data_IF_383939981897
#
_entry.id   IF_383939981897
#
_cell.length_a   1.000
_cell.length_b   1.000
_cell.length_c   1.000
_cell.angle_alpha   90.00
_cell.angle_beta   90.00
_cell.angle_gamma   90.00
#
_symmetry.space_group_name_H-M   'P 1'
#
loop_
_entity.id
_entity.type
_entity.pdbx_description
1 polymer ?
#
# COMPACT_ATOMS: atom_id res chain seq x y z
N UNK A 1 0.06 11.77 10.14
CA UNK A 1 -0.25 10.40 9.17
C UNK A 1 0.98 9.80 9.68
N UNK A 2 0.44 8.04 9.50
CA UNK A 2 0.78 6.97 10.16
C UNK A 2 2.41 6.75 9.01
N UNK A 3 3.19 5.79 9.53
CA UNK A 3 4.58 5.91 9.02
C UNK A 3 4.13 4.30 7.73
N UNK A 4 2.82 3.64 8.00
CA UNK A 4 2.60 2.42 6.86
C UNK A 4 2.10 3.25 5.51
N UNK A 5 1.48 3.64 5.45
CA UNK A 5 1.00 4.55 4.18
C UNK A 5 1.98 4.74 3.08
N UNK A 6 3.51 5.88 3.89
CA UNK A 6 4.38 5.94 3.13
C UNK A 6 5.03 4.88 2.62
N UNK A 7 5.58 4.00 3.55
CA UNK A 7 6.61 2.55 3.72
C UNK A 7 5.73 2.02 2.41
N UNK A 8 4.55 2.02 2.28
CA UNK A 8 3.43 1.45 1.12
C UNK A 8 4.12 1.29 0.04
N UNK A 9 4.20 3.16 -0.55
CA UNK A 9 4.54 4.01 -1.58
C UNK A 9 6.00 3.57 -1.92
N UNK A 10 6.81 3.60 -0.68
CA UNK A 10 8.32 3.41 -1.13
C UNK A 10 8.84 2.16 -1.40
N UNK A 11 7.78 1.25 -0.86
CA UNK A 11 8.14 0.07 -1.82
C UNK A 11 7.69 -0.73 -3.12
N UNK A 12 8.78 -0.10 -3.91
CA UNK A 12 8.38 -0.51 -5.04
C UNK A 12 7.88 -1.81 -5.98
N UNK A 13 8.34 -2.81 -5.13
CA UNK A 13 7.98 -3.94 -5.06
C UNK A 13 6.54 -4.72 -4.25
N UNK A 14 6.25 -3.75 -3.19
CA UNK A 14 5.71 -4.39 -1.96
C UNK A 14 6.01 -5.62 -1.15
N UNK A 15 7.70 -5.83 -1.26
CA UNK A 15 8.38 -7.04 -0.84
C UNK A 15 10.00 -6.18 -0.50
N UNK A 16 9.96 -6.42 0.55
CA UNK A 16 11.47 -6.27 1.23
C UNK A 16 12.20 -6.81 2.33
N UNK A 17 13.32 -7.04 2.99
CA UNK A 17 13.48 -7.37 4.40
C UNK A 17 13.07 -6.90 5.17
N UNK A 18 13.01 -7.50 6.32
CA UNK A 18 12.07 -7.08 8.04
C UNK A 18 12.53 -5.61 8.46
N UNK A 19 14.38 -5.83 8.30
CA UNK A 19 15.11 -4.69 8.71
C UNK A 19 14.57 -3.62 7.92
N UNK A 20 14.28 -3.68 6.59
CA UNK A 20 13.74 -2.24 5.59
C UNK A 20 12.64 -1.80 5.74
N UNK A 21 11.72 -2.86 6.40
CA UNK A 21 10.47 -2.70 6.89
C UNK A 21 10.51 -2.03 8.10
N UNK A 22 11.62 -2.61 9.52
CA UNK A 22 11.80 -2.09 10.75
C UNK A 22 12.32 -0.49 10.36
N UNK A 23 12.66 -0.02 9.55
CA UNK A 23 13.36 1.02 9.29
C UNK A 23 12.24 2.14 8.65
N UNK A 24 11.34 1.25 7.72
CA UNK A 24 10.70 2.50 7.41
C UNK A 24 9.17 2.45 8.48
N UNK A 25 8.42 1.61 9.53
CA UNK A 25 7.60 1.60 10.10
C UNK A 25 8.26 2.01 11.45
N UNK A 26 9.51 2.19 11.88
CA UNK A 26 9.68 2.43 13.37
C UNK A 26 9.12 1.72 14.16
N UNK A 27 8.41 2.17 15.25
CA UNK A 27 7.81 1.55 16.23
C UNK A 27 6.30 0.80 15.90
N UNK A 28 5.85 1.27 14.69
CA UNK A 28 4.85 0.47 13.90
C UNK A 28 4.87 -0.91 12.94
N UNK A 29 6.28 -1.29 13.16
CA UNK A 29 6.78 -2.58 12.32
C UNK A 29 5.98 -3.49 13.54
N UNK A 30 6.26 -3.70 14.58
CA UNK A 30 5.61 -4.83 15.66
C UNK A 30 4.48 -5.38 15.28
N UNK A 31 3.56 -3.84 15.72
CA UNK A 31 2.28 -3.77 15.75
C UNK A 31 1.68 -4.68 14.30
N UNK A 32 2.22 -3.87 13.18
CA UNK A 32 1.81 -4.06 12.24
C UNK A 32 2.11 -5.47 11.10
N UNK A 33 3.54 -6.07 11.90
CA UNK A 33 3.68 -7.49 11.27
C UNK A 33 3.04 -8.42 10.83
N UNK A 34 2.24 -8.99 11.19
CA UNK A 34 0.30 -9.05 10.75
C UNK A 34 0.24 -8.88 9.59
N UNK A 35 0.63 -7.77 9.15
CA UNK A 35 0.26 -7.18 7.53
C UNK A 35 1.55 -8.09 6.50
N UNK A 36 2.55 -8.44 7.68
CA UNK A 36 3.74 -8.95 6.59
C UNK A 36 3.48 -10.27 6.44
N UNK A 37 3.59 -11.00 4.83
CA UNK A 37 4.18 -12.34 5.01
C UNK A 37 5.29 -12.62 4.34
N UNK A 38 6.20 -13.79 4.65
CA UNK A 38 7.05 -14.48 4.85
C UNK A 38 7.11 -14.72 3.32
N UNK A 39 7.77 -14.37 2.38
CA UNK A 39 8.24 -15.68 1.40
C UNK A 39 9.25 -16.47 1.04
N UNK A 40 9.28 -17.40 0.77
CA UNK A 40 10.22 -18.17 -0.03
C UNK A 40 11.58 -17.63 -0.54
N UNK A 41 11.53 -16.40 -0.71
CA UNK A 41 12.32 -15.44 -1.47
C UNK A 41 13.69 -15.06 -1.03
N UNK A 42 15.00 -14.82 -0.89
CA UNK A 42 16.01 -13.90 -0.36
C UNK A 42 15.98 -12.95 -1.16
N UNK A 43 15.89 -11.00 -0.36
CA UNK A 43 16.10 -10.23 -1.35
C UNK A 43 17.76 -10.26 -2.13
N UNK A 44 17.95 -10.06 -3.35
CA UNK A 44 18.96 -9.85 -4.07
C UNK A 44 20.31 -9.60 -3.68
N UNK A 45 19.79 -8.15 -2.79
CA UNK A 45 20.49 -7.00 -2.18
C UNK A 45 20.00 -6.72 -1.10
N UNK A 46 20.98 -6.38 -0.50
CA UNK A 46 20.80 -5.91 0.90
C UNK A 46 21.77 -4.81 1.46
N UNK A 47 21.17 -3.62 1.64
CA UNK A 47 22.00 -2.58 2.66
C UNK A 47 21.97 -2.54 4.44
N UNK A 48 23.03 -2.32 5.18
CA UNK A 48 22.84 -2.68 6.34
C UNK A 48 22.72 -1.35 6.60
N UNK A 49 22.08 -0.94 8.10
CA UNK A 49 22.30 -0.13 9.03
C UNK A 49 23.44 0.45 8.85
N UNK A 50 23.71 2.25 8.76
CA UNK A 50 25.00 2.91 8.85
C UNK A 50 25.88 2.24 7.55
N UNK A 51 25.51 1.70 6.60
CA UNK A 51 26.17 1.39 5.26
C UNK A 51 25.48 1.81 3.83
N UNK A 52 27.04 2.32 3.21
CA UNK A 52 26.04 3.04 1.82
C UNK A 52 26.56 2.17 0.64
N UNK A 53 26.95 0.87 1.04
CA UNK A 53 27.37 -0.11 -0.17
C UNK A 53 25.90 -1.01 -0.12
N UNK A 54 25.16 -1.05 -1.57
CA UNK A 54 24.61 -2.73 -1.57
C UNK A 54 25.49 -3.94 -1.64
N UNK A 55 24.88 -4.82 -0.94
CA UNK A 55 25.69 -5.82 -0.30
C UNK A 55 25.01 -6.95 -1.28
N UNK A 56 25.52 -7.92 -2.57
CA UNK A 56 24.65 -8.86 -3.31
C UNK A 56 24.56 -9.94 -2.12
N UNK A 57 23.60 -10.33 -2.17
CA UNK A 57 23.01 -11.81 -1.13
C UNK A 57 23.22 -13.01 -2.39
N UNK A 58 23.95 -14.03 -1.74
CA UNK A 58 24.16 -15.29 -2.12
C UNK A 58 23.84 -16.53 -1.58
N UNK A 59 23.30 -17.46 -1.75
CA UNK A 59 22.81 -18.39 -0.99
C UNK A 59 24.17 -19.27 -1.78
N UNK A 60 24.97 -19.84 -0.61
CA UNK A 60 25.99 -21.01 -0.89
C UNK A 60 26.12 -21.95 0.45
N UNK A 61 25.68 -23.28 -0.53
CA UNK A 61 25.03 -24.25 0.43
C UNK A 61 24.27 -24.12 1.58
N UNK A 62 24.37 -24.29 2.42
CA UNK A 62 23.43 -24.08 3.63
C UNK A 62 23.74 -22.39 4.25
N UNK A 63 24.17 -21.49 3.73
CA UNK A 63 24.35 -20.36 4.27
C UNK A 63 23.52 -19.30 3.36
N UNK A 64 23.53 -18.27 3.97
CA UNK A 64 23.30 -16.94 3.12
C UNK A 64 24.36 -15.88 3.58
N UNK A 65 24.76 -15.39 2.33
CA UNK A 65 26.25 -14.82 2.73
C UNK A 65 26.14 -13.16 1.57
N UNK A 66 25.79 -12.55 2.53
CA UNK A 66 26.21 -10.78 2.05
C UNK A 66 27.34 -10.41 1.53
N UNK A 67 27.70 -10.23 0.00
CA UNK A 67 28.96 -10.26 -0.59
C UNK A 67 28.98 -8.13 -0.77
N UNK A 68 30.03 -7.60 -0.64
CA UNK A 68 30.40 -6.35 -1.01
C UNK A 68 31.26 -6.48 -2.27
N UNK A 69 30.81 -6.43 -3.38
CA UNK A 69 31.55 -6.76 -4.49
C UNK A 69 32.13 -5.48 -5.11
N UNK A 70 32.47 -4.09 -4.03
CA UNK A 70 33.89 -3.35 -4.28
C UNK A 70 34.84 -3.96 -3.73
N UNK A 71 34.65 -4.24 -2.29
CA UNK A 71 36.02 -4.78 -1.32
C UNK A 71 35.73 -5.89 -1.06
N UNK A 72 35.03 -6.96 -1.81
CA UNK A 72 35.43 -8.24 -1.58
C UNK A 72 35.01 -8.66 -0.46
N UNK A 73 34.68 -8.52 0.68
CA UNK A 73 34.36 -8.56 1.98
C UNK A 73 33.05 -9.17 2.46
N UNK A 74 32.63 -10.05 2.97
CA UNK A 74 31.34 -10.89 3.05
C UNK A 74 31.46 -11.19 4.53
N UNK A 75 29.59 -11.33 5.02
CA UNK A 75 29.37 -11.72 6.10
C UNK A 75 28.35 -12.55 5.73
N UNK A 76 28.21 -14.10 6.74
CA UNK A 76 27.29 -14.54 6.83
C UNK A 76 25.83 -13.82 7.73
N UNK A 77 24.67 -14.23 7.04
CA UNK A 77 23.36 -13.82 7.28
C UNK A 77 22.73 -14.80 7.60
N UNK A 78 21.81 -14.55 9.13
CA UNK A 78 20.92 -15.34 9.24
C UNK A 78 20.20 -15.28 8.13
N UNK A 79 19.14 -16.72 7.80
CA UNK A 79 18.17 -16.80 6.59
C UNK A 79 17.02 -15.76 6.81
N UNK A 80 16.34 -15.61 8.18
CA UNK A 80 15.30 -14.83 8.56
C UNK A 80 15.70 -13.28 8.11
N UNK A 81 17.25 -12.81 7.92
CA UNK A 81 17.58 -11.61 7.69
C UNK A 81 17.14 -11.14 5.91
N UNK A 82 17.89 -12.11 5.74
CA UNK A 82 17.80 -12.20 3.87
C UNK A 82 16.09 -12.23 3.17
N UNK A 83 15.41 -12.87 3.89
CA UNK A 83 14.30 -13.07 3.55
C UNK A 83 13.15 -11.95 3.01
N UNK A 84 12.79 -12.00 1.96
CA UNK A 84 11.78 -10.94 2.08
C UNK A 84 10.39 -11.32 2.39
N UNK A 85 9.95 -10.09 3.04
CA UNK A 85 8.77 -10.38 3.65
C UNK A 85 7.88 -9.23 2.37
N UNK A 86 6.60 -9.71 1.99
CA UNK A 86 5.59 -8.89 0.76
C UNK A 86 4.48 -8.48 2.76
N UNK A 87 4.04 -7.50 1.63
CA UNK A 87 2.92 -7.07 1.90
C UNK A 87 1.45 -8.22 1.92
N UNK A 88 0.42 -8.26 2.69
CA UNK A 88 -0.75 -8.92 2.69
C UNK A 88 -1.17 -7.57 2.15
N UNK A 89 -1.80 -7.55 0.91
CA UNK A 89 -2.29 -6.18 0.23
C UNK A 89 -4.50 -6.71 0.47
N UNK A 90 -4.48 -8.29 0.46
CA UNK A 90 -5.68 -8.97 0.78
C UNK A 90 -6.27 -8.54 2.03
N UNK A 91 -5.46 -9.14 3.21
CA UNK A 91 -5.49 -8.43 4.72
C UNK A 91 -6.04 -7.27 4.72
N UNK A 92 -4.67 -6.03 4.22
CA UNK A 92 -4.85 -4.91 4.13
C UNK A 92 -5.78 -4.18 3.76
N UNK A 93 -6.59 -4.67 2.12
CA UNK A 93 -7.67 -4.22 2.10
C UNK A 93 -8.82 -4.46 2.73
N UNK A 94 -9.23 -5.76 3.77
CA UNK A 94 -10.33 -6.14 4.41
C UNK A 94 -10.55 -5.50 5.54
N UNK A 95 -8.94 -5.18 6.25
CA UNK A 95 -9.54 -4.02 7.19
C UNK A 95 -9.78 -2.54 6.63
N UNK A 96 -8.88 -2.57 5.10
CA UNK A 96 -9.83 -1.04 5.10
C UNK A 96 -10.90 -0.70 5.10
N UNK A 97 -11.84 -2.20 4.60
CA UNK A 97 -13.08 -1.94 4.18
C UNK A 97 -13.93 -2.35 5.17
N UNK A 98 -13.01 -3.32 6.40
CA UNK A 98 -13.91 -3.28 8.05
C UNK A 98 -14.14 -2.06 8.34
N UNK A 99 -12.84 -1.23 8.81
CA UNK A 99 -12.86 0.04 8.96
C UNK A 99 -13.74 1.36 8.48
N UNK A 100 -14.02 1.39 7.85
CA UNK A 100 -14.81 2.07 6.12
C UNK A 100 -16.16 1.91 6.93
N UNK A 101 -16.62 0.52 7.07
CA UNK A 101 -17.80 -0.16 6.46
C UNK A 101 -18.36 -0.60 5.11
N UNK A 102 -17.23 -0.80 4.30
CA UNK A 102 -17.56 -0.80 2.79
C UNK A 102 -17.62 -2.56 2.73
N UNK A 103 -18.22 -2.87 1.98
CA UNK A 103 -18.11 -4.23 1.06
C UNK A 103 -16.99 -5.04 0.60
N UNK A 104 -16.32 -5.47 1.50
CA UNK A 104 -14.85 -6.04 0.54
C UNK A 104 -14.99 -7.36 -0.74
N UNK A 105 -14.53 -6.96 -1.18
CA UNK A 105 -14.63 -8.02 -2.67
C UNK A 105 -12.92 -7.64 -3.24
N UNK A 106 -12.18 -8.55 -2.83
CA UNK A 106 -10.67 -8.45 -3.52
C UNK A 106 -10.61 -9.17 -4.85
N UNK A 107 -10.30 -8.35 -5.89
CA UNK A 107 -9.78 -8.66 -6.92
C UNK A 107 -8.67 -8.22 -7.65
N UNK A 108 -7.24 -8.73 -7.91
CA UNK A 108 -6.54 -8.32 -8.47
C UNK A 108 -6.08 -7.53 -9.79
N UNK A 109 -6.07 -6.56 -10.39
CA UNK A 109 -6.32 -6.14 -11.82
C UNK A 109 -4.75 -6.17 -12.16
N UNK A 110 -4.61 -6.83 -13.53
CA UNK A 110 -3.20 -7.15 -13.82
C UNK A 110 -2.60 -8.59 -13.49
N UNK A 111 -1.31 -8.63 -13.21
CA UNK A 111 -0.28 -9.09 -12.40
C UNK A 111 0.07 -8.79 -11.12
N UNK A 112 0.01 -8.08 -10.51
CA UNK A 112 0.67 -7.36 -9.03
C UNK A 112 -0.11 -6.97 -8.70
N UNK A 113 -0.42 -6.71 -6.86
CA UNK A 113 -1.05 -6.46 -6.29
C UNK A 113 -0.98 -4.85 -5.79
N UNK A 114 -0.64 -3.84 -6.33
CA UNK A 114 -0.45 -2.98 -6.93
C UNK A 114 -2.06 -1.89 -7.13
N UNK A 115 -2.35 -2.52 -7.50
CA UNK A 115 -3.96 -2.36 -8.39
C UNK A 115 -4.53 -3.46 -8.18
N UNK A 116 -5.86 -3.17 -7.26
CA UNK A 116 -6.75 -4.16 -6.70
C UNK A 116 -8.21 -3.41 -6.12
N UNK A 117 -9.38 -3.80 -6.81
CA UNK A 117 -10.32 -3.79 -6.74
C UNK A 117 -10.59 -4.76 -4.91
N UNK A 118 -10.60 -3.32 -4.04
CA UNK A 118 -10.78 -3.83 -2.37
C UNK A 118 -12.02 -4.09 -1.99
N UNK A 119 -12.96 -3.27 -2.53
CA UNK A 119 -14.63 -3.41 -2.32
C UNK A 119 -15.84 -2.76 -3.03
N UNK A 120 -16.32 -2.50 -2.27
CA UNK A 120 -17.93 -1.42 -3.36
C UNK A 120 -18.21 -0.89 -2.05
N UNK A 121 -18.75 0.44 -2.01
CA UNK A 121 -19.05 1.50 -1.27
C UNK A 121 -20.38 1.23 -0.73
N UNK A 122 -21.23 1.84 0.64
CA UNK A 122 -22.27 1.71 0.73
C UNK A 122 -23.21 1.77 -0.13
N UNK A 123 -24.72 1.77 -0.27
CA UNK A 123 -25.76 2.14 -1.30
C UNK A 123 -25.70 3.76 -0.77
N UNK A 124 -25.82 4.80 0.01
CA UNK A 124 -25.75 5.79 0.49
C UNK A 124 -24.75 6.44 -0.31
N UNK A 125 -23.69 6.03 -0.46
CA UNK A 125 -22.70 6.44 -1.40
C UNK A 125 -22.65 5.47 -2.73
N UNK A 126 -23.77 5.57 -3.36
CA UNK A 126 -24.15 4.98 -4.83
C UNK A 126 -23.24 3.89 -4.76
N UNK A 127 -22.97 2.80 -3.89
CA UNK A 127 -22.36 1.28 -4.15
C UNK A 127 -21.07 1.40 -5.66
N UNK A 128 -20.31 2.64 -5.43
CA UNK A 128 -19.12 2.74 -6.66
C UNK A 128 -18.18 1.07 -5.98
N UNK A 129 -17.74 0.49 -7.05
CA UNK A 129 -16.23 -0.07 -7.06
C UNK A 129 -15.28 0.66 -6.08
N UNK A 130 -14.42 0.18 -5.20
CA UNK A 130 -13.10 0.72 -4.49
C UNK A 130 -12.31 0.12 -5.39
N UNK A 131 -11.30 0.87 -5.70
CA UNK A 131 -9.84 0.16 -5.93
C UNK A 131 -9.27 0.81 -5.10
N UNK A 132 -7.99 0.00 -4.74
CA UNK A 132 -6.72 0.51 -3.92
C UNK A 132 -5.29 0.35 -5.18
N UNK A 133 -4.85 1.53 -4.78
CA UNK A 133 -3.15 1.82 -5.83
C UNK A 133 -2.51 1.86 -5.20
N UNK A 134 -1.85 1.42 -5.09
CA UNK A 134 -0.56 1.75 -4.32
C UNK A 134 1.26 1.57 -4.92
N UNK A 135 1.21 2.79 -5.68
CA UNK A 135 2.02 3.27 -6.72
C UNK A 135 2.94 4.58 -6.20
N UNK A 136 3.94 4.32 -6.36
CA UNK A 136 5.28 6.05 -6.18
C UNK A 136 5.03 6.83 -7.38
N UNK A 137 4.78 6.12 -8.46
CA UNK A 137 5.18 7.71 -9.55
C UNK A 137 4.26 7.69 -10.28
N UNK A 138 3.72 8.72 -10.81
CA UNK A 138 2.41 9.68 -11.03
C UNK A 138 2.24 8.87 -12.53
N UNK A 139 3.18 8.40 -12.95
CA UNK A 139 3.07 8.02 -14.46
C UNK A 139 2.73 6.03 -14.23
N UNK A 140 2.96 5.48 -13.45
CA UNK A 140 2.39 4.43 -12.90
C UNK A 140 0.50 4.41 -12.61
N UNK A 141 0.50 5.84 -11.62
CA UNK A 141 -0.70 5.97 -10.81
C UNK A 141 -1.45 6.42 -12.74
N UNK A 142 -1.56 7.30 -13.44
CA UNK A 142 -2.42 7.13 -14.79
C UNK A 142 -2.44 5.95 -15.17
N UNK A 143 -1.65 5.40 -15.04
CA UNK A 143 -1.23 3.93 -15.94
C UNK A 143 -3.03 2.98 -15.01
N UNK A 144 -2.50 2.88 -14.05
CA UNK A 144 -3.46 2.77 -13.19
C UNK A 144 -4.89 3.24 -13.45
N UNK A 145 -4.83 4.01 -13.59
CA UNK A 145 -6.59 4.88 -13.32
C UNK A 145 -7.42 4.33 -14.55
N UNK A 146 -6.60 4.14 -16.10
CA UNK A 146 -6.70 3.93 -16.93
C UNK A 146 -7.42 2.51 -16.98
N UNK A 147 -6.53 1.27 -16.50
CA UNK A 147 -6.64 0.10 -16.38
C UNK A 147 -8.02 -0.28 -15.20
N UNK A 148 -8.27 0.74 -14.21
CA UNK A 148 -9.62 0.53 -13.08
C UNK A 148 -10.50 1.12 -14.11
N UNK A 149 -10.71 2.04 -14.86
CA UNK A 149 -11.63 2.78 -15.24
C UNK A 149 -12.22 1.78 -16.82
N UNK A 150 -11.48 0.83 -17.51
CA UNK A 150 -12.13 -0.23 -18.13
C UNK A 150 -12.40 -1.50 -17.31
N UNK A 151 -11.99 -1.72 -16.18
CA UNK A 151 -12.67 -2.67 -15.09
C UNK A 151 -14.20 -1.97 -14.47
N UNK A 152 -13.94 -1.05 -14.29
CA UNK A 152 -15.26 -0.53 -13.79
C UNK A 152 -16.71 -0.32 -14.21
N UNK A 153 -16.06 -0.18 -15.79
CA UNK A 153 -17.32 0.09 -16.86
C UNK A 153 -18.43 1.22 -16.15
N UNK A 154 -17.85 2.23 -15.26
CA UNK A 154 -18.61 3.51 -14.70
C UNK A 154 -18.20 4.24 -13.90
N UNK A 155 -18.52 5.18 -12.75
CA UNK A 155 -17.35 5.50 -12.11
C UNK A 155 -17.27 4.80 -10.81
N UNK A 156 -16.25 5.29 -10.25
CA UNK A 156 -15.66 4.39 -9.17
C UNK A 156 -15.02 5.47 -8.64
N UNK A 157 -14.40 4.74 -6.93
CA UNK A 157 -13.82 5.49 -5.85
C UNK A 157 -11.66 4.67 -6.31
N UNK A 158 -11.18 5.83 -6.56
CA UNK A 158 -9.76 5.41 -6.15
C UNK A 158 -8.89 5.74 -4.99
N UNK A 159 -8.67 4.60 -4.52
CA UNK A 159 -7.80 5.14 -3.37
C UNK A 159 -6.63 5.01 -3.59
N UNK A 160 -5.74 6.01 -2.87
CA UNK A 160 -4.27 5.89 -2.52
C UNK A 160 -3.47 5.86 -1.53
N UNK A 161 -2.55 5.72 -1.18
CA UNK A 161 -1.79 5.34 0.60
C UNK A 161 -1.77 6.22 1.01
N UNK A 162 -1.55 7.68 0.39
CA UNK A 162 -1.48 9.38 0.10
C UNK A 162 -1.63 9.64 -0.79
N UNK A 163 -1.84 11.18 -1.00
CA UNK A 163 -1.47 11.71 -2.34
C UNK A 163 -0.50 12.27 -2.97
N UNK A 164 0.89 11.80 -2.85
CA UNK A 164 2.21 12.15 -3.20
C UNK A 164 2.45 11.90 -4.31
N UNK A 165 1.61 10.56 -4.63
CA UNK A 165 1.70 10.50 -5.98
C UNK A 165 1.00 11.02 -7.35
N UNK A 166 -0.54 11.74 -6.58
CA UNK A 166 -1.14 12.67 -7.35
C UNK A 166 -0.45 13.83 -8.05
N UNK A 167 -0.52 13.93 -10.06
CA UNK A 167 0.09 14.93 -9.69
C UNK A 167 -1.49 15.35 -10.98
N UNK A 168 -1.22 16.50 -11.59
CA UNK A 168 -2.05 16.77 -13.00
C UNK A 168 -2.85 16.39 -13.69
N UNK A 169 -2.05 15.42 -14.15
CA UNK A 169 -2.21 14.55 -15.35
C UNK A 169 -2.69 13.21 -14.70
N UNK A 170 -2.98 12.68 -13.49
CA UNK A 170 -3.31 11.87 -12.82
C UNK A 170 -5.07 12.56 -12.69
N UNK A 171 -5.05 13.70 -12.35
CA UNK A 171 -6.10 14.52 -11.62
C UNK A 171 -7.08 14.64 -13.25
N UNK A 172 -6.66 15.05 -14.08
CA UNK A 172 -7.09 15.09 -15.59
C UNK A 172 -7.82 13.51 -15.81
N UNK A 173 -6.65 12.86 -15.79
CA UNK A 173 -7.21 11.53 -16.02
C UNK A 173 -8.54 10.98 -15.26
N UNK A 174 -8.65 10.85 -13.78
CA UNK A 174 -9.53 10.61 -13.23
C UNK A 174 -10.65 11.57 -13.56
N UNK A 175 -10.88 12.62 -13.99
CA UNK A 175 -11.93 13.58 -14.26
C UNK A 175 -12.48 12.69 -15.45
N UNK A 176 -12.03 12.56 -16.75
CA UNK A 176 -11.99 11.91 -17.84
C UNK A 176 -12.93 10.90 -17.83
N UNK A 177 -12.60 9.86 -16.73
CA UNK A 177 -12.97 8.84 -16.24
C UNK A 177 -14.25 8.05 -15.12
N UNK A 178 -14.48 9.43 -14.92
CA UNK A 178 -15.00 9.72 -13.80
C UNK A 178 -14.75 8.65 -12.25
N UNK A 179 -13.56 8.86 -12.16
CA UNK A 179 -13.03 8.01 -11.52
C UNK A 179 -13.14 9.38 -10.18
N UNK A 180 -13.04 8.93 -9.26
CA UNK A 180 -13.35 9.71 -7.43
C UNK A 180 -12.03 9.01 -6.55
N UNK A 181 -11.05 10.38 -6.23
CA UNK A 181 -10.25 9.86 -5.90
C UNK A 181 -10.34 10.44 -4.24
N UNK A 182 -9.61 9.33 -3.30
CA UNK A 182 -9.61 9.20 -1.78
C UNK A 182 -8.46 9.40 -1.90
N UNK A 183 -7.43 9.76 -0.69
CA UNK A 183 -6.42 9.25 0.37
C UNK A 183 -6.76 8.15 1.40
N UNK A 184 -5.96 7.09 1.71
CA UNK A 184 -6.49 5.73 3.07
C UNK A 184 -5.22 6.83 3.87
N UNK A 185 -4.85 7.44 3.87
CA UNK A 185 -4.48 8.36 4.95
C UNK A 185 -5.34 9.72 5.58
N UNK A 186 -6.02 9.74 4.83
CA UNK A 186 -7.24 11.14 4.73
C UNK A 186 -8.14 10.08 5.65
N UNK A 187 -8.64 9.28 5.32
CA UNK A 187 -9.99 8.17 5.65
C UNK A 187 -9.34 7.31 6.55
N UNK A 188 -8.07 7.06 7.02
CA UNK A 188 -7.64 6.01 8.05
C UNK A 188 -6.86 6.71 8.77
N UNK A 189 -6.67 5.78 10.27
CA UNK A 189 -5.58 6.43 11.28
C UNK A 189 -5.43 5.12 11.80
N UNK A 190 -4.21 5.02 12.34
CA UNK A 190 -3.83 3.90 13.32
C UNK A 190 -4.84 4.26 14.85
N UNK A 191 -5.05 3.14 15.19
CA UNK A 191 -5.18 3.70 16.62
C UNK A 191 -4.17 3.17 18.11
N UNK A 192 -4.28 3.10 19.10
CA UNK A 192 -3.41 2.91 20.00
C UNK A 192 -3.05 1.37 20.26
N UNK A 193 -3.82 0.74 19.44
CA UNK A 193 -3.74 -0.66 19.60
C UNK A 193 -3.02 -1.35 18.18
N UNK A 194 -2.57 -0.11 17.44
CA UNK A 194 -1.97 -0.39 15.73
C UNK A 194 -3.14 -1.32 14.51
N UNK A 195 -4.59 -0.76 15.03
CA UNK A 195 -5.50 -1.01 14.11
C UNK A 195 -6.32 -0.18 13.25
N UNK A 196 -5.96 -0.66 11.82
CA UNK A 196 -6.94 0.81 10.96
C UNK A 196 -8.19 0.95 11.55
N UNK A 197 -8.40 2.25 11.78
CA UNK A 197 -9.87 2.74 12.21
C UNK A 197 -9.73 3.81 10.89
N UNK A 198 -12.01 4.33 10.60
CA UNK A 198 -11.87 5.21 10.44
C UNK A 198 -11.25 6.98 11.04
N UNK A 199 -11.21 7.74 10.46
CA UNK A 199 -11.10 9.32 11.08
C UNK A 199 -12.56 9.72 11.12
N UNK A 200 -12.68 10.63 12.31
CA UNK A 200 -14.16 10.90 12.53
C UNK A 200 -14.50 11.85 11.75
N UNK A 201 -14.13 12.35 10.91
CA UNK A 201 -14.72 13.02 9.62
C UNK A 201 -14.17 12.40 8.65
N UNK A 202 -14.22 10.64 8.18
CA UNK A 202 -13.65 10.13 7.04
C UNK A 202 -15.25 10.21 6.28
N UNK A 203 -16.55 10.33 6.82
CA UNK A 203 -17.69 10.07 5.77
C UNK A 203 -18.26 11.35 5.49
N UNK A 204 -17.86 12.33 6.07
CA UNK A 204 -17.80 13.86 5.71
C UNK A 204 -17.44 13.87 4.23
N UNK A 205 -15.67 13.65 4.38
CA UNK A 205 -14.77 13.72 3.26
C UNK A 205 -15.12 13.16 2.47
N UNK A 206 -15.87 11.45 2.21
CA UNK A 206 -16.20 10.88 1.05
C UNK A 206 -17.67 11.52 0.83
N UNK A 207 -18.63 11.76 1.16
CA UNK A 207 -19.88 12.60 1.31
C UNK A 207 -19.00 14.38 -0.08
N UNK A 208 -18.16 14.94 0.48
CA UNK A 208 -17.44 15.85 -0.35
C UNK A 208 -17.36 15.11 -1.86
N UNK A 209 -16.05 14.28 -1.24
CA UNK A 209 -15.69 13.67 -3.25
C UNK A 209 -16.63 13.09 -3.87
N UNK A 210 -17.86 12.83 -3.56
CA UNK A 210 -18.78 12.17 -4.11
C UNK A 210 -19.57 13.33 -4.31
N UNK A 211 -19.55 14.10 -4.08
CA UNK A 211 -20.75 15.18 -4.35
C UNK A 211 -21.78 14.89 -3.99
N UNK A 212 -21.70 14.35 -2.55
CA UNK A 212 -23.16 13.90 -1.97
C UNK A 212 -23.07 15.15 -0.56
N UNK A 213 -24.57 15.32 -0.28
CA UNK A 213 -24.84 16.49 0.38
C UNK A 213 -24.27 15.62 1.71
N UNK A 214 -23.38 16.70 2.50
CA UNK A 214 -22.93 16.58 3.80
C UNK A 214 -24.03 16.54 4.87
N UNK A 215 -24.39 15.48 5.52
CA UNK A 215 -25.25 15.31 6.29
C UNK A 215 -23.99 15.01 7.96
N UNK A 216 -24.04 16.40 8.27
CA UNK A 216 -23.33 16.05 9.93
C UNK A 216 -24.29 14.90 10.76
N UNK A 217 -23.92 14.03 10.82
CA UNK A 217 -24.44 12.84 11.60
C UNK A 217 -23.79 13.40 13.41
N UNK A 218 -24.79 13.69 14.14
CA UNK A 218 -24.05 13.75 15.37
C UNK A 218 -23.28 12.67 16.11
N UNK A 219 -22.68 12.90 16.91
CA UNK A 219 -21.42 12.27 17.39
C UNK A 219 -21.93 11.23 18.19
#
# INVERSE_FOLDING_TARGET
MTRLWRALEDAASLMEVAEVWQQRLGTEFEPLSRLFIATNKFASRVRFVGDSALWKVIEYEDRVIALNEETFEHRVLQRSNALLRRIDVRLLAKEICESLGWSPKFEMLGRTYHVCRIGELPASFKAFPVYLCIRKYPTDVVRAIDEVARDASGPFLFVLPTNRSLDTAATVWLERTDGKIASAADLLRLSDRFELVAQDDARSKLQRILGLEVTDSPR
#
